data_IF_993490574199
#
_entry.id   IF_993490574199
#
_cell.length_a   1.000
_cell.length_b   1.000
_cell.length_c   1.000
_cell.angle_alpha   90.00
_cell.angle_beta   90.00
_cell.angle_gamma   90.00
#
_symmetry.space_group_name_H-M   'P 1'
#
loop_
_entity.id
_entity.type
_entity.pdbx_description
1 polymer ?
#
# COMPACT_ATOMS: atom_id res chain seq x y z
N UNK A 1 7.91 4.93 -16.03
CA UNK A 1 7.60 6.43 -15.59
C UNK A 1 8.62 6.88 -16.51
N UNK A 2 9.18 7.94 -17.01
CA UNK A 2 10.18 9.21 -17.49
C UNK A 2 11.68 9.26 -16.89
N UNK A 3 12.35 9.59 -17.89
CA UNK A 3 13.79 9.79 -16.58
C UNK A 3 13.57 10.62 -15.36
N UNK A 4 12.89 11.96 -15.79
CA UNK A 4 13.22 13.13 -14.87
C UNK A 4 12.20 12.23 -13.33
N UNK A 5 10.91 11.50 -13.76
CA UNK A 5 10.13 11.15 -12.44
C UNK A 5 10.93 9.86 -11.62
N UNK A 6 11.82 9.36 -12.77
CA UNK A 6 12.63 8.17 -11.69
C UNK A 6 13.57 8.90 -10.98
N UNK A 7 14.47 10.16 -11.88
CA UNK A 7 15.42 11.17 -10.84
C UNK A 7 14.87 11.59 -9.29
N UNK A 8 13.47 12.43 -9.97
CA UNK A 8 12.81 12.70 -8.44
C UNK A 8 12.69 11.84 -7.62
N UNK A 9 12.42 10.42 -7.47
CA UNK A 9 12.21 9.31 -7.40
C UNK A 9 13.26 9.00 -6.28
N UNK A 10 14.19 8.92 -6.88
CA UNK A 10 15.40 8.90 -6.51
C UNK A 10 16.38 10.09 -5.35
N UNK A 11 15.58 10.85 -5.51
CA UNK A 11 15.89 12.11 -4.82
C UNK A 11 15.01 12.37 -3.45
N UNK A 12 13.76 11.90 -3.87
CA UNK A 12 12.68 12.09 -2.85
C UNK A 12 12.34 10.94 -1.98
N UNK A 13 12.48 9.99 -2.18
CA UNK A 13 12.00 8.62 -2.11
C UNK A 13 10.53 8.07 -2.56
N UNK A 14 10.10 9.26 -2.68
CA UNK A 14 8.60 8.77 -2.91
C UNK A 14 8.36 9.48 -4.84
N UNK A 15 6.94 8.97 -5.33
CA UNK A 15 6.70 9.70 -6.19
C UNK A 15 4.98 9.40 -5.92
N UNK A 16 4.53 10.49 -7.11
CA UNK A 16 2.85 10.77 -7.30
C UNK A 16 2.76 10.34 -8.17
N UNK A 17 2.02 9.56 -8.57
CA UNK A 17 1.31 9.19 -10.12
C UNK A 17 0.17 9.31 -10.03
N UNK A 18 -0.01 10.63 -10.65
CA UNK A 18 -1.86 11.35 -10.27
C UNK A 18 -2.55 10.57 -11.84
N UNK A 19 -3.81 10.46 -11.33
CA UNK A 19 -5.06 10.00 -12.06
C UNK A 19 -4.24 8.20 -12.45
N UNK A 20 -3.71 7.83 -11.72
CA UNK A 20 -3.22 6.13 -12.53
C UNK A 20 -4.26 5.63 -12.63
N UNK A 21 -5.31 5.87 -11.25
CA UNK A 21 -7.06 5.14 -11.69
C UNK A 21 -7.76 6.52 -11.85
N UNK A 22 -9.24 5.79 -12.77
CA UNK A 22 -10.31 7.16 -12.68
C UNK A 22 -10.93 7.25 -11.38
N UNK A 23 -11.72 7.98 -11.61
CA UNK A 23 -12.39 8.11 -10.56
C UNK A 23 -13.33 7.17 -10.29
N UNK A 24 -14.63 6.33 -11.16
CA UNK A 24 -15.15 5.74 -10.86
C UNK A 24 -14.39 3.97 -10.42
N UNK A 25 -13.16 4.03 -10.65
CA UNK A 25 -12.55 3.19 -10.47
C UNK A 25 -12.17 3.25 -9.02
N UNK A 26 -11.60 4.04 -8.93
CA UNK A 26 -11.60 4.59 -7.01
C UNK A 26 -12.53 4.85 -6.39
N UNK A 27 -14.15 5.20 -6.75
CA UNK A 27 -15.24 4.93 -6.28
C UNK A 27 -15.54 3.18 -5.81
N UNK A 28 -15.28 2.91 -7.12
CA UNK A 28 -15.53 1.24 -6.97
C UNK A 28 -14.94 0.52 -5.28
N UNK A 29 -13.61 0.58 -5.91
CA UNK A 29 -12.72 0.31 -4.34
C UNK A 29 -12.80 0.72 -3.32
N UNK A 30 -13.04 2.12 -3.25
CA UNK A 30 -13.87 2.30 -1.85
C UNK A 30 -15.19 2.12 -1.27
N UNK A 31 -15.98 2.18 -2.37
CA UNK A 31 -17.48 1.44 -1.56
C UNK A 31 -17.46 -0.33 -1.32
N UNK A 32 -16.44 -0.92 -2.01
CA UNK A 32 -16.67 -2.26 -1.54
C UNK A 32 -15.58 -2.38 -0.38
N UNK A 33 -14.37 -1.93 -0.23
CA UNK A 33 -13.84 -1.46 0.91
C UNK A 33 -14.62 -0.88 2.20
N UNK A 34 -15.66 -0.25 2.17
CA UNK A 34 -16.79 0.11 3.18
C UNK A 34 -17.96 -0.64 3.22
N UNK A 35 -17.84 -1.79 2.69
CA UNK A 35 -19.06 -2.89 2.56
C UNK A 35 -18.26 -4.40 2.84
N UNK A 36 -17.20 -4.26 3.02
CA UNK A 36 -15.89 -5.74 3.14
C UNK A 36 -15.88 -5.82 4.99
N UNK A 37 -17.54 -6.64 5.25
CA UNK A 37 -17.61 -7.15 6.50
C UNK A 37 -16.43 -8.47 6.48
N UNK A 38 -16.05 -9.03 5.46
CA UNK A 38 -14.78 -9.93 5.96
C UNK A 38 -13.39 -9.04 6.13
N UNK A 39 -12.97 -8.13 5.53
CA UNK A 39 -11.93 -7.33 5.48
C UNK A 39 -12.07 -6.64 7.49
N UNK A 40 -13.11 -5.91 8.06
CA UNK A 40 -13.65 -5.46 8.72
C UNK A 40 -13.39 -6.58 10.04
N UNK A 41 -14.26 -7.70 9.85
CA UNK A 41 -13.61 -8.94 11.12
C UNK A 41 -12.03 -9.53 11.18
N UNK A 42 -11.72 -9.18 9.94
CA UNK A 42 -10.01 -9.74 10.24
C UNK A 42 -9.36 -9.08 10.40
N UNK A 43 -9.65 -7.52 10.78
CA UNK A 43 -8.42 -6.49 11.04
C UNK A 43 -8.80 -6.35 12.43
N UNK A 44 -7.16 -5.68 12.84
CA UNK A 44 -6.52 -6.05 14.65
C UNK A 44 -6.52 -4.54 14.56
N UNK A 45 -6.32 -4.11 16.32
CA UNK A 45 -5.86 -2.74 16.51
C UNK A 45 -4.39 -2.56 16.28
N UNK A 46 -4.11 -1.50 16.31
CA UNK A 46 -3.19 -1.72 16.20
C UNK A 46 -3.03 0.58 17.37
N UNK A 47 -2.27 0.81 18.49
CA UNK A 47 -2.60 1.82 18.94
C UNK A 47 -1.10 2.62 18.44
N UNK A 48 -1.73 3.99 18.55
CA UNK A 48 -0.80 4.85 17.72
C UNK A 48 0.05 5.49 18.98
N UNK A 49 0.06 4.85 20.12
CA UNK A 49 0.50 5.44 21.31
C UNK A 49 0.15 6.85 21.99
N UNK A 50 -0.60 6.74 21.71
CA UNK A 50 -1.43 8.40 22.47
C UNK A 50 -2.77 8.34 22.50
N UNK A 51 -2.79 6.46 22.41
CA UNK A 51 -4.53 6.03 23.14
C UNK A 51 -5.79 6.24 22.11
N UNK A 52 -5.35 6.51 20.84
CA UNK A 52 -5.95 5.97 19.53
C UNK A 52 -5.72 4.78 19.01
N UNK A 53 -6.79 4.49 18.36
CA UNK A 53 -6.86 2.97 17.52
C UNK A 53 -7.37 3.19 16.02
N UNK A 54 -5.75 2.07 15.22
CA UNK A 54 -5.96 2.33 13.79
C UNK A 54 -6.81 0.80 13.59
N UNK A 55 -7.56 0.42 12.81
CA UNK A 55 -7.62 -0.65 12.41
C UNK A 55 -6.91 -1.11 10.96
N UNK A 56 -6.60 -2.22 10.90
CA UNK A 56 -5.25 -2.53 10.11
C UNK A 56 -5.90 -4.48 9.80
N UNK A 57 -5.96 -4.48 8.33
CA UNK A 57 -5.88 -5.60 7.76
C UNK A 57 -4.37 -5.97 6.98
N UNK A 58 -4.14 -6.88 7.08
CA UNK A 58 -3.07 -7.53 6.29
C UNK A 58 -2.90 -8.77 5.85
N UNK A 59 -2.78 -8.92 4.53
CA UNK A 59 -3.09 -10.27 3.50
C UNK A 59 -2.16 -10.45 2.52
N UNK A 60 -1.38 -11.70 2.39
CA UNK A 60 -0.24 -11.94 1.63
C UNK A 60 -0.77 -12.27 0.13
N UNK A 61 -1.44 -12.88 -0.18
CA UNK A 61 -2.36 -12.86 -1.24
C UNK A 61 -2.72 -12.24 -2.13
N UNK A 62 -2.86 -12.01 -3.28
CA UNK A 62 -3.58 -10.73 -4.07
C UNK A 62 -5.08 -11.05 -4.05
N UNK A 63 -5.50 -12.26 -3.93
CA UNK A 63 -6.57 -12.91 -4.25
C UNK A 63 -7.26 -12.48 -6.15
N UNK A 64 -8.48 -13.10 -5.77
CA UNK A 64 -9.21 -12.70 -7.39
C UNK A 64 -9.81 -11.39 -7.53
N UNK A 65 -9.99 -10.87 -6.02
CA UNK A 65 -11.28 -9.80 -5.85
C UNK A 65 -10.48 -8.82 -6.40
N UNK A 66 -11.42 -7.49 -6.15
CA UNK A 66 -11.24 -5.83 -6.56
C UNK A 66 -9.71 -6.07 -5.89
N UNK A 67 -9.60 -6.37 -4.63
CA UNK A 67 -8.09 -5.72 -4.48
C UNK A 67 -7.30 -6.34 -4.81
N UNK A 68 -7.34 -7.64 -5.50
CA UNK A 68 -6.22 -8.47 -6.62
C UNK A 68 -5.91 -7.83 -7.44
N UNK A 69 -7.36 -7.17 -8.03
CA UNK A 69 -7.25 -6.49 -9.29
C UNK A 69 -6.30 -5.06 -9.32
N UNK A 70 -6.31 -4.24 -8.55
CA UNK A 70 -5.89 -2.93 -7.91
C UNK A 70 -4.18 -3.67 -7.64
N UNK A 71 -3.98 -4.20 -7.01
CA UNK A 71 -2.34 -4.81 -6.69
C UNK A 71 -2.02 -5.46 -8.03
N UNK A 72 -2.29 -6.24 -8.53
CA UNK A 72 -1.86 -6.64 -10.06
C UNK A 72 -2.02 -5.65 -11.02
N UNK A 73 -2.73 -4.47 -11.34
CA UNK A 73 -2.60 -3.96 -12.35
C UNK A 73 -1.54 -3.78 -13.04
N UNK A 74 -1.59 -3.66 -14.07
CA UNK A 74 -0.34 -3.03 -15.44
C UNK A 74 0.31 -1.69 -14.70
N UNK A 75 -0.73 -1.03 -14.68
CA UNK A 75 -0.07 0.51 -14.03
C UNK A 75 0.83 0.77 -13.15
N UNK A 76 0.32 -0.14 -11.79
CA UNK A 76 1.27 -0.33 -10.81
C UNK A 76 2.65 -1.09 -10.96
N UNK A 77 2.15 -2.47 -11.55
CA UNK A 77 3.62 -3.18 -12.38
C UNK A 77 4.42 -2.70 -13.12
N UNK A 78 3.95 -1.66 -13.77
CA UNK A 78 4.82 -1.04 -15.11
C UNK A 78 5.87 0.06 -13.77
N UNK A 79 4.95 1.02 -13.68
CA UNK A 79 6.05 1.89 -12.65
C UNK A 79 6.54 1.08 -11.10
N UNK A 80 6.28 0.06 -10.84
CA UNK A 80 6.94 -0.92 -9.70
C UNK A 80 8.32 -1.15 -10.51
N UNK A 81 8.20 -2.03 -11.83
CA UNK A 81 9.11 -2.43 -12.41
C UNK A 81 10.69 -1.37 -12.93
N UNK A 82 9.64 0.50 -12.73
CA UNK A 82 10.43 1.16 -13.36
C UNK A 82 11.57 1.98 -12.28
N UNK A 83 11.07 1.44 -11.10
CA UNK A 83 11.66 1.67 -9.98
C UNK A 83 12.81 0.77 -9.17
N UNK A 84 12.12 -0.54 -9.01
CA UNK A 84 12.80 -1.71 -8.92
C UNK A 84 13.64 -2.39 -9.87
N UNK A 85 13.98 -1.78 -11.32
CA UNK A 85 15.16 -2.24 -12.65
C UNK A 85 14.86 -3.98 -12.40
N UNK A 86 13.58 -4.09 -12.19
CA UNK A 86 13.23 -5.42 -12.54
C UNK A 86 12.21 -6.31 -12.27
N UNK A 87 11.56 -7.61 -12.65
CA UNK A 87 10.11 -7.80 -12.45
C UNK A 87 9.67 -8.34 -11.09
N UNK A 88 8.48 -7.01 -10.55
CA UNK A 88 7.81 -7.19 -9.33
C UNK A 88 7.03 -8.26 -9.27
N UNK A 89 7.16 -7.94 -7.98
CA UNK A 89 5.75 -9.67 -7.37
C UNK A 89 5.21 -8.92 -5.99
N UNK A 90 3.88 -9.24 -6.28
CA UNK A 90 3.38 -8.29 -4.77
C UNK A 90 3.55 -9.50 -3.58
N UNK A 91 4.09 -9.12 -2.73
CA UNK A 91 4.90 -9.35 -1.37
C UNK A 91 3.27 -9.27 -0.44
N UNK A 92 2.98 -8.26 -0.14
CA UNK A 92 1.56 -8.24 0.61
C UNK A 92 0.65 -6.96 0.63
N UNK A 93 -0.18 -7.09 0.93
CA UNK A 93 -1.70 -5.84 0.65
C UNK A 93 -1.85 -5.58 2.34
N UNK A 94 -2.35 -4.31 2.57
CA UNK A 94 -2.62 -3.90 3.91
C UNK A 94 -3.91 -2.81 3.73
N UNK A 95 -4.59 -3.41 4.37
CA UNK A 95 -5.94 -1.93 4.72
C UNK A 95 -5.68 -1.12 5.86
N UNK A 96 -5.72 0.10 6.04
CA UNK A 96 -5.62 0.91 7.03
C UNK A 96 -7.08 1.40 7.09
N UNK A 97 -7.64 1.39 8.06
CA UNK A 97 -8.93 2.07 8.06
C UNK A 97 -8.91 2.90 9.62
N UNK A 98 -8.79 4.28 9.28
CA UNK A 98 -9.05 5.17 10.36
C UNK A 98 -10.38 6.02 10.54
N UNK A 99 -10.73 5.97 11.31
CA UNK A 99 -12.17 6.53 11.76
C UNK A 99 -11.64 8.47 11.53
N UNK A 100 -12.84 9.01 10.85
CA UNK A 100 -12.71 10.29 10.79
C UNK A 100 -12.79 11.57 12.10
N UNK A 101 -11.85 12.11 12.31
CA UNK A 101 -11.72 12.82 13.61
C UNK A 101 -10.89 11.99 14.76
N UNK A 102 -11.11 10.59 15.16
CA UNK A 102 -10.98 10.15 15.85
C UNK A 102 -9.31 9.05 15.64
N UNK A 103 -9.11 8.91 14.34
CA UNK A 103 -7.78 8.01 13.73
C UNK A 103 -6.50 8.57 14.53
N UNK A 104 -6.17 7.96 14.66
CA UNK A 104 -4.21 7.82 15.32
C UNK A 104 -3.35 8.18 14.78
N UNK A 105 -2.05 8.70 14.64
CA UNK A 105 -0.84 9.06 14.26
C UNK A 105 -0.27 7.50 13.62
N UNK A 106 0.28 7.74 12.32
CA UNK A 106 1.78 6.47 12.23
C UNK A 106 2.96 7.07 12.34
N UNK A 107 3.11 6.05 13.51
CA UNK A 107 4.58 7.04 14.01
C UNK A 107 5.46 6.89 12.82
N UNK A 108 6.80 7.84 12.68
CA UNK A 108 7.76 7.52 11.74
C UNK A 108 8.57 6.33 11.75
N UNK A 109 8.53 6.07 11.07
CA UNK A 109 9.70 4.67 11.22
C UNK A 109 10.29 3.95 9.80
N UNK A 110 10.79 3.67 9.81
CA UNK A 110 12.07 2.62 8.81
C UNK A 110 10.92 1.35 8.20
N UNK A 111 10.55 1.23 7.56
CA UNK A 111 9.99 -0.21 6.73
C UNK A 111 11.17 -1.51 6.61
N UNK A 112 12.13 -0.89 5.92
CA UNK A 112 13.37 -1.89 5.33
C UNK A 112 13.67 -2.45 6.79
N UNK A 113 14.11 -2.03 7.76
CA UNK A 113 14.53 -2.40 9.12
C UNK A 113 13.50 -3.97 9.69
N UNK A 114 12.28 -3.87 9.60
CA UNK A 114 11.15 -4.44 9.97
C UNK A 114 11.21 -5.84 9.10
N UNK A 115 11.41 -5.28 7.44
CA UNK A 115 11.13 -6.41 6.01
C UNK A 115 12.70 -7.30 6.51
N UNK A 116 14.28 -7.03 6.89
CA UNK A 116 15.13 -7.70 6.92
C UNK A 116 15.21 -8.26 7.89
N UNK A 117 14.50 -8.02 9.51
CA UNK A 117 14.02 -9.40 10.46
C UNK A 117 13.17 -10.08 9.83
N UNK A 118 12.43 -10.01 9.02
CA UNK A 118 11.34 -11.07 8.37
C UNK A 118 11.98 -11.54 6.79
N UNK A 119 13.16 -11.53 6.99
CA UNK A 119 14.13 -12.44 5.63
C UNK A 119 13.75 -11.39 4.78
N UNK A 120 13.62 -10.70 4.21
CA UNK A 120 13.94 -9.87 2.99
C UNK A 120 15.87 -9.07 3.27
N UNK A 121 16.57 -9.51 2.69
CA UNK A 121 17.60 -9.42 2.61
C UNK A 121 18.25 -8.19 2.01
N UNK A 122 18.05 -8.08 1.43
CA UNK A 122 18.00 -6.51 0.34
C UNK A 122 16.54 -5.77 0.10
N UNK A 123 17.16 -4.86 0.01
CA UNK A 123 16.15 -3.38 0.06
C UNK A 123 15.44 -2.94 -1.16
N UNK A 124 15.29 -4.25 -1.87
CA UNK A 124 14.89 -4.02 -3.75
C UNK A 124 13.05 -4.34 -2.99
N UNK A 125 12.50 -3.35 -2.38
CA UNK A 125 10.98 -3.24 -2.00
C UNK A 125 10.43 -2.13 -2.50
N UNK A 126 9.28 -1.71 -2.74
CA UNK A 126 8.28 -0.83 -2.74
C UNK A 126 6.26 -0.71 -1.85
N UNK A 127 6.44 0.45 -1.78
CA UNK A 127 5.25 0.50 -1.34
C UNK A 127 4.16 1.72 -2.22
N UNK A 128 3.16 0.51 -2.34
CA UNK A 128 2.43 1.79 -3.37
C UNK A 128 1.17 2.01 -2.43
N UNK A 129 0.56 3.24 -2.39
CA UNK A 129 -1.01 3.87 -1.47
C UNK A 129 -1.71 4.18 -2.97
N UNK A 130 -2.75 3.67 -2.13
CA UNK A 130 -4.39 3.62 -3.23
C UNK A 130 -4.78 4.63 -2.43
#
# INVERSE_FOLDING_TARGET
MNEQQLAEYSDLGFHVAKRLFSEPEIDRLRSHAKSDHDMDRNSYDRNDGQGNQIRLSLWNQPGDGIYGAFSRSRRIFEVASSILKDEPYHYHSKMIMKDAKVGGAWAWHQDYGYWYQNAVLKPQLMSAFI
#
